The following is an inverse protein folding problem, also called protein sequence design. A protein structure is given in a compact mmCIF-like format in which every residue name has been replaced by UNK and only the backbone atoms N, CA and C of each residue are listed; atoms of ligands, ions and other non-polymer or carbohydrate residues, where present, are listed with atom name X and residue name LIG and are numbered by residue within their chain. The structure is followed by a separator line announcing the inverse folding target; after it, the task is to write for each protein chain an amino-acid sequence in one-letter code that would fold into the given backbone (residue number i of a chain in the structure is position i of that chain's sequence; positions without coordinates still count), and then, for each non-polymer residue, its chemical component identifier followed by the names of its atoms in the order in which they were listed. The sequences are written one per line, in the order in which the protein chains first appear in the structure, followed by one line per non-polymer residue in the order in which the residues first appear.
data_IF_470959999275
#
_entry.id   IF_470959999275
#
_cell.length_a   1.000
_cell.length_b   1.000
_cell.length_c   1.000
_cell.angle_alpha   90.00
_cell.angle_beta   90.00
_cell.angle_gamma   90.00
#
_symmetry.space_group_name_H-M   'P 1'
#
loop_
_entity.id
_entity.type
_entity.pdbx_description
1 polymer ?
#
# COMPACT_ATOMS: atom_id res chain seq x y z
N UNK A 1 -21.66 -52.87 -9.52
CA UNK A 1 -21.55 -51.98 -10.92
C UNK A 1 -22.33 -50.32 -10.08
N UNK A 2 -23.65 -50.38 -9.55
CA UNK A 2 -24.07 -49.15 -9.32
C UNK A 2 -23.75 -48.36 -8.00
N UNK A 3 -23.20 -49.53 -7.21
CA UNK A 3 -22.42 -49.03 -5.71
C UNK A 3 -21.03 -48.12 -6.10
N UNK A 4 -20.08 -48.91 -7.62
CA UNK A 4 -18.66 -48.42 -7.44
C UNK A 4 -19.11 -46.76 -8.04
N UNK A 5 -19.96 -46.70 -9.09
CA UNK A 5 -20.39 -45.19 -9.50
C UNK A 5 -20.74 -44.56 -8.54
N UNK A 6 -21.63 -44.91 -7.65
CA UNK A 6 -22.37 -43.95 -6.46
C UNK A 6 -20.76 -43.76 -5.68
N UNK A 7 -19.75 -44.49 -5.38
CA UNK A 7 -18.42 -44.06 -5.08
C UNK A 7 -17.90 -43.19 -5.69
N UNK A 8 -18.04 -43.36 -6.66
CA UNK A 8 -16.65 -42.24 -7.27
C UNK A 8 -17.22 -41.06 -7.89
N UNK A 9 -18.68 -40.74 -8.10
CA UNK A 9 -19.74 -39.75 -7.95
C UNK A 9 -19.40 -39.04 -6.93
N UNK A 10 -19.40 -39.76 -5.86
CA UNK A 10 -19.08 -38.94 -3.99
C UNK A 10 -17.68 -38.63 -3.66
N UNK A 11 -16.72 -39.45 -4.47
CA UNK A 11 -15.50 -39.10 -4.74
C UNK A 11 -15.45 -37.43 -5.41
N UNK A 12 -16.10 -37.56 -6.61
CA UNK A 12 -16.03 -36.27 -7.34
C UNK A 12 -16.62 -35.49 -6.86
N UNK A 13 -17.20 -35.14 -6.13
CA UNK A 13 -18.48 -34.46 -5.56
C UNK A 13 -17.85 -33.40 -4.14
N UNK A 14 -16.88 -34.52 -3.54
CA UNK A 14 -15.93 -34.12 -2.51
C UNK A 14 -15.04 -33.39 -2.94
N UNK A 15 -13.87 -34.00 -3.94
CA UNK A 15 -13.11 -33.76 -4.50
C UNK A 15 -13.60 -31.97 -5.13
N UNK A 16 -14.55 -31.90 -5.81
CA UNK A 16 -14.81 -30.44 -6.24
C UNK A 16 -15.52 -29.70 -5.20
N UNK A 17 -16.10 -29.85 -4.44
CA UNK A 17 -16.75 -29.61 -2.74
C UNK A 17 -15.51 -28.65 -2.70
N UNK A 18 -14.01 -29.14 -2.14
CA UNK A 18 -12.85 -28.90 -1.44
C UNK A 18 -12.16 -28.41 -2.23
N UNK A 19 -12.16 -28.57 -3.64
CA UNK A 19 -11.31 -27.55 -4.82
C UNK A 19 -12.20 -26.14 -4.41
N UNK A 20 -13.58 -26.26 -4.56
CA UNK A 20 -14.11 -24.58 -4.62
C UNK A 20 -14.12 -23.95 -3.36
N UNK A 21 -13.73 -25.10 -2.42
CA UNK A 21 -13.80 -24.47 -0.82
C UNK A 21 -12.18 -23.50 -0.94
N UNK A 22 -11.28 -24.41 -1.60
CA UNK A 22 -9.91 -24.09 -1.30
C UNK A 22 -9.77 -22.53 -2.09
N UNK A 23 -10.36 -23.26 -3.32
CA UNK A 23 -10.24 -21.86 -4.58
C UNK A 23 -11.46 -20.39 -4.53
N UNK A 24 -12.49 -20.93 -3.70
CA UNK A 24 -13.79 -19.67 -3.46
C UNK A 24 -14.16 -19.52 -2.00
N UNK A 25 -12.66 -19.83 -0.92
CA UNK A 25 -12.27 -19.02 0.67
C UNK A 25 -12.37 -17.81 1.11
N UNK A 26 -13.26 -17.15 -0.37
CA UNK A 26 -13.42 -15.54 0.29
C UNK A 26 -14.83 -15.09 -0.59
N UNK A 27 -15.87 -15.56 -0.08
CA UNK A 27 -17.30 -15.55 -1.00
C UNK A 27 -18.51 -15.84 -0.89
N UNK A 28 -18.82 -16.66 0.55
CA UNK A 28 -19.94 -17.31 1.10
C UNK A 28 -19.69 -17.63 2.84
N UNK A 29 -19.39 -16.94 3.47
CA UNK A 29 -19.59 -17.62 4.55
C UNK A 29 -19.88 -16.12 5.36
N UNK A 30 -21.09 -16.15 6.70
CA UNK A 30 -21.78 -15.36 7.88
C UNK A 30 -20.70 -15.36 8.79
N UNK A 31 -19.34 -14.96 8.71
CA UNK A 31 -18.50 -14.53 9.68
C UNK A 31 -17.91 -12.87 9.72
N UNK A 32 -18.16 -12.25 10.18
CA UNK A 32 -17.48 -10.67 10.04
C UNK A 32 -15.84 -10.67 9.64
N UNK A 33 -16.17 -10.17 8.09
CA UNK A 33 -14.63 -9.80 7.39
C UNK A 33 -13.73 -10.21 8.21
N UNK A 34 -13.51 -11.14 8.61
CA UNK A 34 -11.88 -11.15 9.10
C UNK A 34 -10.74 -10.30 8.21
N UNK A 35 -10.34 -9.05 9.03
CA UNK A 35 -9.49 -8.12 9.07
C UNK A 35 -8.43 -8.82 7.66
N UNK A 36 -8.41 -8.80 6.55
CA UNK A 36 -7.86 -9.16 5.70
C UNK A 36 -6.09 -9.06 6.23
N UNK A 37 -5.51 -10.46 7.07
CA UNK A 37 -4.07 -10.32 8.04
C UNK A 37 -3.51 -9.39 6.92
N UNK A 38 -3.63 -8.68 7.83
CA UNK A 38 -2.90 -7.04 7.51
C UNK A 38 -1.64 -7.17 8.13
N UNK A 39 -0.65 -7.62 6.74
CA UNK A 39 0.60 -7.67 7.10
C UNK A 39 1.59 -6.59 7.99
N UNK A 40 1.66 -7.18 9.06
CA UNK A 40 1.65 -5.95 10.21
C UNK A 40 3.35 -5.06 9.82
N UNK A 41 4.35 -5.17 8.71
CA UNK A 41 5.19 -4.61 7.46
C UNK A 41 4.41 -3.86 6.34
N UNK A 42 3.63 -3.40 6.98
CA UNK A 42 3.06 -2.29 5.82
C UNK A 42 4.01 -0.94 5.62
N UNK A 43 3.61 -0.13 4.65
CA UNK A 43 4.23 1.27 4.34
C UNK A 43 3.91 1.82 5.85
N UNK A 44 5.47 2.76 6.83
CA UNK A 44 5.13 3.95 7.97
C UNK A 44 4.04 4.62 7.48
N UNK A 45 3.34 4.98 8.18
CA UNK A 45 2.16 5.70 7.77
C UNK A 45 2.43 7.46 8.54
N UNK A 46 3.19 7.26 9.67
CA UNK A 46 3.49 8.51 10.47
C UNK A 46 5.17 9.52 10.22
N UNK A 47 5.93 8.63 9.14
CA UNK A 47 6.39 9.07 9.01
C UNK A 47 7.23 9.30 7.19
N UNK A 48 7.70 10.19 6.17
CA UNK A 48 8.19 9.60 5.08
C UNK A 48 8.62 8.16 4.96
N UNK A 49 8.28 7.89 3.95
CA UNK A 49 8.96 6.16 3.51
C UNK A 49 10.20 6.81 2.61
N UNK A 50 10.84 6.02 3.23
CA UNK A 50 12.68 5.32 2.15
C UNK A 50 12.75 4.25 1.98
N UNK A 51 13.74 4.20 1.09
CA UNK A 51 13.92 3.31 0.17
C UNK A 51 14.06 1.98 1.09
N UNK A 52 14.06 1.47 2.05
CA UNK A 52 14.49 0.37 2.88
C UNK A 52 13.23 -0.40 3.20
N UNK A 53 12.25 0.77 3.50
CA UNK A 53 10.81 0.45 3.83
C UNK A 53 10.12 -0.33 2.27
N UNK A 54 10.32 0.16 1.44
CA UNK A 54 10.11 -0.29 0.39
C UNK A 54 10.23 -1.88 -0.07
N UNK A 55 11.64 -2.31 0.04
CA UNK A 55 12.47 -3.58 0.06
C UNK A 55 11.92 -4.32 1.06
N UNK A 56 11.66 -4.50 2.34
CA UNK A 56 10.49 -4.84 3.64
C UNK A 56 9.53 -4.97 2.84
N UNK A 57 8.67 -4.41 2.37
CA UNK A 57 7.31 -4.08 2.13
C UNK A 57 6.88 -5.85 1.34
N UNK A 58 5.74 -6.52 2.38
CA UNK A 58 4.82 -7.99 1.95
C UNK A 58 3.81 -7.48 1.36
N UNK A 59 3.06 -7.57 0.44
CA UNK A 59 2.18 -7.40 -0.05
C UNK A 59 1.18 -8.99 -0.25
N UNK A 60 -0.01 -9.23 0.43
CA UNK A 60 -0.72 -10.04 0.30
C UNK A 60 -1.13 -10.54 -1.13
N UNK A 61 -1.11 -11.59 -1.73
CA UNK A 61 -1.55 -12.42 -2.73
C UNK A 61 -3.07 -12.52 -2.77
N UNK A 62 -3.19 -12.28 -3.77
CA UNK A 62 -5.28 -12.00 -4.21
C UNK A 62 -5.39 -13.25 -5.45
N UNK A 63 -6.23 -13.92 -5.42
CA UNK A 63 -6.78 -14.40 -6.26
C UNK A 63 -7.08 -14.21 -7.78
N UNK A 64 -7.10 -12.49 -7.87
CA UNK A 64 -7.14 -11.73 -8.80
C UNK A 64 -6.10 -10.49 -8.25
N UNK A 65 -5.05 -10.41 -9.28
CA UNK A 65 -4.56 -9.22 -8.85
C UNK A 65 -3.36 -9.24 -9.80
N UNK A 66 -2.34 -8.09 -9.89
CA UNK A 66 -1.38 -7.49 -10.88
C UNK A 66 0.20 -8.59 -11.11
N UNK A 67 0.42 -8.82 -12.07
CA UNK A 67 1.49 -9.64 -11.69
C UNK A 67 2.80 -9.19 -10.96
N UNK A 68 2.86 -10.15 -10.35
CA UNK A 68 4.01 -9.65 -8.89
C UNK A 68 5.40 -9.64 -9.69
N UNK A 69 6.08 -10.17 -11.20
CA UNK A 69 6.74 -9.24 -11.29
C UNK A 69 6.25 -8.11 -12.17
N UNK A 70 5.68 -7.68 -12.13
CA UNK A 70 5.39 -6.13 -13.44
C UNK A 70 5.12 -5.13 -11.63
N UNK A 71 4.82 -5.84 -10.63
CA UNK A 71 4.59 -5.18 -9.25
C UNK A 71 6.25 -4.78 -8.51
N UNK A 72 7.14 -6.05 -8.65
CA UNK A 72 8.49 -6.17 -8.24
C UNK A 72 9.04 -5.18 -9.35
N UNK A 73 9.29 -4.94 -10.16
CA UNK A 73 9.50 -4.31 -11.31
C UNK A 73 9.24 -2.57 -11.60
N UNK A 74 8.00 -2.66 -11.23
CA UNK A 74 7.64 -1.06 -10.77
C UNK A 74 8.04 -0.34 -9.48
N UNK A 75 7.88 -1.70 -8.42
CA UNK A 75 8.72 -0.85 -7.20
C UNK A 75 10.17 -0.82 -7.12
N UNK A 76 11.06 -1.34 -7.42
CA UNK A 76 11.83 -1.32 -7.43
C UNK A 76 12.77 0.12 -8.07
N UNK A 77 12.24 0.23 -9.26
CA UNK A 77 11.85 1.44 -9.98
C UNK A 77 11.48 2.65 -9.30
N UNK A 78 10.41 2.42 -8.98
CA UNK A 78 10.20 3.65 -7.47
C UNK A 78 11.03 3.93 -6.49
N UNK A 79 11.93 2.45 -5.76
CA UNK A 79 12.48 2.40 -4.37
C UNK A 79 14.16 3.42 -5.32
N UNK A 80 14.46 3.18 -6.49
CA UNK A 80 15.19 4.08 -7.00
C UNK A 80 15.48 5.55 -7.37
N UNK A 81 14.16 5.48 -7.27
CA UNK A 81 13.75 7.42 -7.67
C UNK A 81 13.79 7.92 -6.40
N UNK A 82 13.00 7.40 -5.41
CA UNK A 82 13.09 7.60 -4.36
C UNK A 82 14.68 8.28 -3.29
N UNK A 83 15.26 6.98 -3.74
CA UNK A 83 16.65 7.29 -2.84
C UNK A 83 17.48 8.32 -3.89
N UNK A 84 17.34 8.39 -5.26
CA UNK A 84 17.65 9.61 -5.89
C UNK A 84 17.61 11.21 -4.95
N UNK A 85 15.54 11.22 -5.21
CA UNK A 85 14.92 12.17 -4.68
C UNK A 85 15.68 12.54 -3.23
N UNK A 86 16.05 11.42 -2.72
CA UNK A 86 16.18 12.06 -0.92
C UNK A 86 18.04 11.84 -1.03
N UNK A 87 18.41 11.87 -1.59
CA UNK A 87 19.86 11.93 -1.84
C UNK A 87 19.95 13.70 -2.32
N UNK A 88 19.23 13.97 -2.95
CA UNK A 88 19.06 15.27 -3.74
C UNK A 88 18.55 16.79 -2.28
N UNK A 89 17.53 16.04 -1.92
CA UNK A 89 17.07 16.90 -0.66
C UNK A 89 18.27 17.41 0.34
N UNK A 90 18.78 15.85 0.58
CA UNK A 90 20.15 16.09 1.66
C UNK A 90 21.01 16.94 1.32
N UNK A 91 20.82 17.04 -0.20
CA UNK A 91 21.81 18.13 -0.56
C UNK A 91 21.94 19.43 -0.69
N UNK A 92 20.50 19.93 -0.93
CA UNK A 92 19.44 20.76 -0.68
C UNK A 92 19.70 21.77 0.82
N UNK A 93 19.05 20.49 1.83
CA UNK A 93 18.83 21.24 3.16
C UNK A 93 19.90 21.30 3.85
N UNK A 94 21.32 20.47 3.31
CA UNK A 94 22.47 20.57 3.71
C UNK A 94 23.27 22.12 3.63
N UNK A 95 22.94 22.22 2.18
CA UNK A 95 23.54 23.91 1.78
C UNK A 95 22.08 24.70 2.78
N UNK A 96 21.42 24.35 2.63
CA UNK A 96 20.40 25.63 3.11
C UNK A 96 20.19 26.47 4.74
N UNK A 97 21.50 25.12 5.57
CA UNK A 97 21.73 25.77 7.01
C UNK A 97 22.98 25.45 7.23
N UNK A 98 23.57 27.12 7.89
CA UNK A 98 23.31 27.32 9.13
C UNK A 98 22.47 28.90 8.76
N UNK A 99 21.66 29.01 9.02
CA UNK A 99 21.34 30.69 9.56
C UNK A 99 20.06 31.65 9.17
N UNK A 100 19.28 30.69 8.25
CA UNK A 100 18.21 31.56 7.47
C UNK A 100 16.38 31.44 8.04
N UNK A 101 16.45 30.51 8.77
CA UNK A 101 14.80 30.63 9.22
C UNK A 101 14.69 31.18 10.66
N UNK A 102 14.86 32.79 11.24
CA UNK A 102 13.95 33.44 11.72
C UNK A 102 12.85 32.99 11.40
N UNK A 103 11.46 33.23 12.23
CA UNK A 103 10.26 32.80 11.96
C UNK A 103 9.31 34.28 11.54
N UNK A 104 9.46 34.20 10.24
CA UNK A 104 8.99 35.20 9.43
C UNK A 104 7.09 35.13 9.69
N UNK A 105 6.69 35.03 11.19
CA UNK A 105 5.44 35.37 11.69
C UNK A 105 4.95 36.59 11.24
N UNK A 106 4.71 37.47 10.42
CA UNK A 106 4.48 38.51 9.84
C UNK A 106 3.22 38.84 8.54
N UNK A 107 2.72 37.64 9.05
CA UNK A 107 1.02 37.94 8.65
C UNK A 107 0.48 39.66 9.94
N UNK A 108 1.27 41.37 8.80
CA UNK A 108 0.47 42.00 9.64
C UNK A 108 -0.88 41.75 9.07
N UNK A 109 -1.59 42.42 9.91
CA UNK A 109 -3.27 42.61 9.90
C UNK A 109 -3.25 43.43 8.39
N UNK A 110 -3.39 42.72 7.32
CA UNK A 110 -4.63 44.05 6.29
C UNK A 110 -5.60 45.06 6.69
N UNK A 111 -4.84 45.82 6.98
CA UNK A 111 -5.77 47.25 7.05
C UNK A 111 -6.36 47.90 5.96
N UNK A 112 -7.70 47.20 5.27
CA UNK A 112 -8.34 47.49 4.54
C UNK A 112 -8.96 48.57 4.55
N UNK A 113 -8.83 49.41 5.51
CA UNK A 113 -9.67 51.12 5.89
C UNK A 113 -9.38 52.11 4.86
N UNK A 114 -8.54 52.08 3.52
CA UNK A 114 -8.39 53.25 2.92
C UNK A 114 -8.71 52.99 1.27
N UNK A 115 -9.87 52.37 1.49
CA UNK A 115 -10.64 52.63 -0.22
C UNK A 115 -11.79 53.07 -0.04
N UNK A 116 -11.91 54.19 0.36
CA UNK A 116 -13.56 54.85 0.12
C UNK A 116 -13.36 56.12 0.62
N UNK A 117 -12.37 57.37 -0.56
CA UNK A 117 -13.18 58.53 0.02
C UNK A 117 -12.71 58.75 -1.63
N UNK A 118 -13.46 59.51 -2.91
CA UNK A 118 -13.40 60.27 -3.88
C UNK A 118 -14.46 60.65 -4.39
#
# INVERSE_FOLDING_TARGET
MIVFFFLMIALVVVVAAVTLAVIGGGSEAVLPEAEPDRVADGLPETRPVVREDIDALRLPVAPRGYRMSEVDDVLERLAAELAERDARIALLTGTASPGSAAPQDASGPVDLSKRGER
#
